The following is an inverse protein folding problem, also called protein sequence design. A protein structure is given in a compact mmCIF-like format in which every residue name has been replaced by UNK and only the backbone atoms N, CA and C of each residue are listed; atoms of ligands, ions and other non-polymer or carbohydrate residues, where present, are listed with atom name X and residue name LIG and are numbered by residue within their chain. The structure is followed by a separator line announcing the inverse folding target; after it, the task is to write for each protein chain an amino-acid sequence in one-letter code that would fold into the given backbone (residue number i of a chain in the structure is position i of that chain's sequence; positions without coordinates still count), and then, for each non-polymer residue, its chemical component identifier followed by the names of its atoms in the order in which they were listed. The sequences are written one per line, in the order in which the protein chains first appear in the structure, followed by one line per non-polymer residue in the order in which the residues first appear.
data_IF_591048631275
#
_entry.id   IF_591048631275
#
_cell.length_a   1.000
_cell.length_b   1.000
_cell.length_c   1.000
_cell.angle_alpha   90.00
_cell.angle_beta   90.00
_cell.angle_gamma   90.00
#
_symmetry.space_group_name_H-M   'P 1'
#
loop_
_entity.id
_entity.type
_entity.pdbx_description
1 polymer ?
#
# COMPACT_ATOMS: atom_id res chain seq x y z
N UNK A 1 0.29 10.29 23.02
CA UNK A 1 -0.40 9.13 22.31
C UNK A 1 -1.01 7.99 22.92
N UNK A 2 -2.17 7.67 23.08
CA UNK A 2 -2.58 6.21 23.67
C UNK A 2 -1.30 4.76 23.26
N UNK A 3 -0.93 4.00 24.26
CA UNK A 3 0.07 3.41 23.83
C UNK A 3 -0.58 2.20 22.45
N UNK A 4 -1.86 1.95 22.34
CA UNK A 4 -2.14 1.89 20.98
C UNK A 4 -1.29 2.19 19.64
N UNK A 5 -1.89 3.02 19.78
CA UNK A 5 -1.78 5.08 18.76
C UNK A 5 -0.08 4.62 18.21
N UNK A 6 0.83 4.44 19.77
CA UNK A 6 2.39 4.37 19.03
C UNK A 6 2.98 3.09 18.75
N UNK A 7 1.90 2.33 18.86
CA UNK A 7 2.54 0.98 18.75
C UNK A 7 1.73 1.08 16.50
N UNK A 8 0.80 1.39 16.36
CA UNK A 8 0.29 1.74 14.65
C UNK A 8 1.37 2.42 14.33
N UNK A 9 1.69 3.66 14.47
CA UNK A 9 2.41 4.74 14.03
C UNK A 9 3.71 4.27 14.17
N UNK A 10 4.89 3.32 14.90
CA UNK A 10 6.01 2.61 14.67
C UNK A 10 5.61 1.22 13.64
N UNK A 11 4.57 1.10 13.19
CA UNK A 11 4.50 0.32 12.32
C UNK A 11 4.23 0.94 10.70
N UNK A 12 4.07 1.90 10.95
CA UNK A 12 4.16 2.64 9.71
C UNK A 12 5.62 3.61 9.25
N UNK A 13 6.09 3.86 10.22
CA UNK A 13 7.69 4.49 10.60
C UNK A 13 8.30 3.48 10.15
N UNK A 14 8.59 1.82 10.68
CA UNK A 14 9.21 1.35 10.35
C UNK A 14 9.19 0.40 8.71
N UNK A 15 7.72 0.62 8.20
CA UNK A 15 7.40 0.14 6.60
C UNK A 15 8.10 1.13 5.79
N UNK A 16 7.49 2.54 6.05
CA UNK A 16 7.95 3.83 5.31
C UNK A 16 9.66 3.96 5.23
N UNK A 17 10.25 3.72 6.60
CA UNK A 17 11.65 3.77 6.53
C UNK A 17 12.80 2.82 5.81
N UNK A 18 12.18 1.47 5.89
CA UNK A 18 12.50 0.50 5.53
C UNK A 18 12.50 0.74 3.55
N UNK A 19 11.30 1.04 2.83
CA UNK A 19 11.63 1.09 1.89
C UNK A 19 12.17 2.31 1.15
N UNK A 20 11.94 3.52 2.15
CA UNK A 20 13.07 4.57 1.98
C UNK A 20 14.20 4.34 1.47
N UNK A 21 15.07 3.47 2.53
CA UNK A 21 15.81 2.70 2.70
C UNK A 21 16.73 2.69 1.00
N UNK A 22 16.02 1.92 0.42
CA UNK A 22 16.63 1.84 -0.80
C UNK A 22 17.14 2.71 -1.77
N UNK A 23 16.15 3.88 -1.73
CA UNK A 23 16.49 5.21 -2.63
C UNK A 23 17.64 6.07 -1.54
N UNK A 24 17.20 6.46 -0.75
CA UNK A 24 18.18 7.45 0.50
C UNK A 24 19.40 6.88 0.81
N UNK A 25 19.25 5.39 0.89
CA UNK A 25 20.72 5.19 1.74
C UNK A 25 21.12 4.05 0.72
N UNK A 26 21.55 3.98 -0.20
CA UNK A 26 21.97 3.30 -1.59
C UNK A 26 23.47 2.77 -0.66
N UNK A 27 24.15 3.60 -0.83
CA UNK A 27 25.49 3.12 0.01
C UNK A 27 25.32 2.36 1.28
N UNK A 28 24.27 2.62 2.11
CA UNK A 28 24.51 1.83 3.24
C UNK A 28 23.78 0.33 2.91
N UNK A 29 23.14 0.16 2.25
CA UNK A 29 22.93 -0.72 1.64
C UNK A 29 23.50 -1.69 0.72
N UNK A 30 24.47 -0.67 0.01
CA UNK A 30 25.68 -1.45 -0.42
C UNK A 30 26.54 -2.27 0.27
N UNK A 31 26.78 -1.40 1.50
CA UNK A 31 27.70 -1.81 2.56
C UNK A 31 27.40 -2.77 3.14
N UNK A 32 25.69 -2.80 3.56
CA UNK A 32 25.27 -4.14 4.39
C UNK A 32 25.84 -5.47 3.57
N UNK A 33 25.22 -5.12 2.44
CA UNK A 33 25.24 -6.41 1.45
C UNK A 33 26.69 -7.02 1.67
N UNK A 34 28.00 -6.03 1.03
CA UNK A 34 28.63 -6.49 1.13
C UNK A 34 29.54 -7.65 2.38
N UNK A 35 28.88 -7.15 3.79
CA UNK A 35 28.97 -7.62 4.85
C UNK A 35 28.59 -9.06 5.29
N UNK A 36 27.03 -8.74 4.99
CA UNK A 36 26.10 -10.03 5.52
C UNK A 36 25.30 -11.36 4.25
N UNK A 37 26.25 -10.16 2.74
CA UNK A 37 25.13 -11.04 1.72
C UNK A 37 24.40 -11.16 1.40
N UNK A 38 23.71 -11.24 -0.17
CA UNK A 38 22.65 -10.74 -1.06
C UNK A 38 21.48 -11.11 0.05
N UNK A 39 21.73 -12.29 -0.13
CA UNK A 39 20.36 -13.31 0.50
C UNK A 39 19.78 -13.27 1.78
N UNK A 40 20.84 -13.15 2.78
CA UNK A 40 20.92 -12.67 4.55
C UNK A 40 20.19 -11.19 4.34
N UNK A 41 20.77 -10.04 3.61
CA UNK A 41 20.28 -8.37 3.67
C UNK A 41 18.69 -8.93 3.19
N UNK A 42 18.75 -9.34 2.27
CA UNK A 42 16.77 -9.68 1.88
C UNK A 42 16.01 -10.25 2.97
N UNK A 43 16.60 -11.01 3.44
CA UNK A 43 15.86 -12.04 4.54
C UNK A 43 15.55 -10.75 6.13
N UNK A 44 16.68 -10.11 6.45
CA UNK A 44 16.23 -9.06 6.63
C UNK A 44 15.40 -7.82 6.61
N UNK A 45 15.68 -7.57 5.22
CA UNK A 45 14.71 -6.19 4.99
C UNK A 45 13.40 -6.79 4.87
N UNK A 46 13.50 -8.32 4.41
CA UNK A 46 12.13 -9.15 4.73
C UNK A 46 10.98 -8.91 5.62
N UNK A 47 12.29 -9.19 6.90
CA UNK A 47 11.52 -9.73 8.55
C UNK A 47 11.12 -7.98 9.15
N UNK A 48 12.27 -7.02 8.78
CA UNK A 48 11.51 -5.82 8.94
C UNK A 48 10.83 -5.32 8.66
N UNK A 49 10.55 -5.21 7.22
CA UNK A 49 8.73 -4.99 6.59
C UNK A 49 7.55 -6.16 7.62
N UNK A 50 7.99 -7.34 7.29
CA UNK A 50 6.75 -8.15 8.04
C UNK A 50 6.57 -7.63 9.88
N UNK A 51 7.92 -7.08 10.64
CA UNK A 51 7.32 -6.40 11.71
C UNK A 51 6.83 -5.27 11.51
N UNK A 52 7.03 -4.61 10.33
CA UNK A 52 6.37 -3.33 10.71
C UNK A 52 4.55 -3.13 10.13
N UNK A 53 4.43 -4.57 9.21
CA UNK A 53 3.34 -4.71 9.19
C UNK A 53 2.43 -5.58 10.00
N UNK A 54 3.18 -6.01 11.34
CA UNK A 54 2.50 -7.29 12.31
C UNK A 54 2.31 -5.65 13.65
N UNK A 55 2.86 -4.80 13.49
CA UNK A 55 2.62 -3.37 14.26
C UNK A 55 1.33 -2.68 13.57
N UNK A 56 1.08 -2.41 12.69
CA UNK A 56 0.38 -1.86 11.73
C UNK A 56 -1.08 -2.60 11.94
N UNK A 57 -0.97 -4.05 12.27
CA UNK A 57 -1.92 -5.04 12.26
C UNK A 57 -2.50 -4.97 13.56
N UNK A 58 -1.67 -4.97 14.45
CA UNK A 58 -1.98 -4.80 15.95
C UNK A 58 -2.05 -3.72 16.52
N UNK A 59 -1.86 -2.34 16.12
CA UNK A 59 -1.90 -1.45 16.27
C UNK A 59 -3.31 -0.70 16.27
N UNK A 60 -3.61 -0.86 14.86
CA UNK A 60 -5.12 -0.84 14.24
C UNK A 60 -6.09 -1.82 15.44
N UNK A 61 -5.69 -3.21 15.63
CA UNK A 61 -6.87 -3.71 16.41
C UNK A 61 -6.50 -2.93 17.95
N UNK A 62 -5.73 -2.97 18.19
CA UNK A 62 -5.97 -2.18 19.56
C UNK A 62 -6.43 -1.53 19.75
N UNK A 63 -5.80 -0.02 18.88
CA UNK A 63 -6.44 1.14 18.86
C UNK A 63 -7.88 1.45 19.52
N UNK A 64 -8.60 0.53 18.99
CA UNK A 64 -10.09 1.13 18.87
C UNK A 64 -10.85 1.55 18.00
N UNK A 65 -12.20 2.15 17.99
CA UNK A 65 -12.92 3.18 17.07
C UNK A 65 -11.76 4.64 17.90
N UNK A 66 -10.79 5.15 16.74
CA UNK A 66 -10.48 6.35 17.10
C UNK A 66 -11.65 7.24 17.36
N UNK A 67 -11.02 8.39 17.82
CA UNK A 67 -11.95 10.09 17.87
C UNK A 67 -11.96 10.54 16.55
N UNK A 68 -13.54 10.80 16.16
CA UNK A 68 -14.33 11.07 15.18
C UNK A 68 -14.21 12.46 14.29
N UNK A 69 -13.30 12.44 13.79
CA UNK A 69 -13.05 14.05 12.55
C UNK A 69 -14.15 14.06 11.60
N UNK A 70 -14.60 13.24 10.68
CA UNK A 70 -15.55 14.24 9.82
C UNK A 70 -16.37 12.19 9.35
N UNK A 71 -17.69 12.86 8.82
CA UNK A 71 -18.29 11.34 8.17
C UNK A 71 -18.66 12.56 6.61
N UNK A 72 -18.64 10.85 5.75
CA UNK A 72 -19.42 11.65 4.75
C UNK A 72 -20.22 10.73 4.08
N UNK A 73 -21.52 10.72 4.37
CA UNK A 73 -22.96 9.80 4.13
C UNK A 73 -22.80 9.31 2.56
N UNK A 74 -21.93 9.82 1.50
CA UNK A 74 -22.21 9.36 0.02
C UNK A 74 -21.04 8.48 -0.02
N UNK A 75 -19.93 8.64 1.18
CA UNK A 75 -18.73 7.95 0.88
C UNK A 75 -18.57 6.45 0.17
N UNK A 76 -19.55 5.72 0.37
CA UNK A 76 -19.56 4.40 0.53
C UNK A 76 -19.62 4.14 -1.32
N UNK A 77 -20.41 3.90 -1.94
CA UNK A 77 -20.56 3.89 -2.90
C UNK A 77 -18.78 4.20 -3.62
N UNK A 78 -18.58 5.28 -3.73
CA UNK A 78 -17.17 5.80 -4.17
C UNK A 78 -16.20 5.20 -3.54
N UNK A 79 -15.70 5.03 -2.12
CA UNK A 79 -14.95 4.04 -1.96
C UNK A 79 -14.79 2.25 -2.39
N UNK A 80 -15.53 1.88 -2.31
CA UNK A 80 -15.99 0.74 -3.17
C UNK A 80 -15.27 0.59 -4.90
N UNK A 81 -16.13 1.55 -5.38
CA UNK A 81 -15.28 1.82 -7.31
C UNK A 81 -13.72 2.20 -6.17
N UNK A 82 -13.50 3.23 -6.06
CA UNK A 82 -11.55 3.04 -5.73
C UNK A 82 -10.91 1.52 -4.77
N UNK A 83 -11.58 1.19 -4.35
CA UNK A 83 -11.33 -0.11 -3.74
C UNK A 83 -11.17 -1.52 -4.95
N UNK A 84 -12.33 -1.56 -5.92
CA UNK A 84 -12.19 -2.13 -7.24
C UNK A 84 -11.28 -2.00 -7.92
N UNK A 85 -10.85 -0.15 -8.54
CA UNK A 85 -9.76 0.28 -9.01
C UNK A 85 -8.36 0.03 -8.75
N UNK A 86 -7.82 -0.11 -7.49
CA UNK A 86 -7.07 -0.21 -6.49
C UNK A 86 -6.47 -1.68 -6.20
N UNK A 87 -7.64 -2.81 -6.41
CA UNK A 87 -7.37 -4.26 -6.45
C UNK A 87 -6.68 -4.55 -7.81
N UNK A 88 -7.29 -3.81 -9.14
CA UNK A 88 -6.92 -4.35 -10.18
C UNK A 88 -5.50 -3.77 -10.88
N UNK A 89 -5.15 -2.21 -10.11
CA UNK A 89 -4.12 -1.51 -10.31
C UNK A 89 -3.00 -2.70 -9.31
N UNK A 90 -3.24 -3.20 -8.12
CA UNK A 90 -2.34 -4.03 -7.34
C UNK A 90 -1.70 -5.21 -8.05
N UNK A 91 -2.99 -5.98 -9.41
CA UNK A 91 -2.65 -6.90 -9.89
C UNK A 91 -1.69 -6.80 -11.13
N UNK A 92 -2.14 -5.51 -11.75
CA UNK A 92 -1.58 -4.80 -13.04
C UNK A 92 -0.18 -4.59 -12.74
N UNK A 93 0.39 -4.40 -11.25
CA UNK A 93 2.07 -4.01 -10.72
C UNK A 93 2.89 -5.24 -11.58
N UNK A 94 2.31 -6.73 -11.18
CA UNK A 94 2.95 -7.70 -11.53
C UNK A 94 2.35 -8.52 -12.29
N UNK A 95 0.88 -8.48 -13.47
CA UNK A 95 0.51 -9.25 -14.31
C UNK A 95 1.27 -8.43 -15.84
N UNK A 96 1.26 -9.29 -17.16
CA UNK A 96 1.50 -8.44 -18.28
C UNK A 96 0.25 -7.99 -18.48
N UNK A 97 0.53 -6.33 -18.43
CA UNK A 97 -1.19 -5.71 -18.74
C UNK A 97 -0.90 -4.28 -19.31
N UNK A 98 -1.31 -3.75 -19.90
CA UNK A 98 -1.14 -2.42 -21.29
C UNK A 98 -1.56 -1.63 -20.25
N UNK A 99 -2.26 -1.61 -18.39
CA UNK A 99 -2.04 -0.43 -18.15
C UNK A 99 -0.62 0.07 -18.04
N UNK A 100 0.37 -0.71 -17.79
CA UNK A 100 1.50 -0.02 -17.68
C UNK A 100 2.34 0.68 -18.89
N UNK A 101 1.66 0.64 -19.90
CA UNK A 101 1.77 2.17 -20.96
C UNK A 101 0.93 3.62 -20.60
N UNK A 102 0.09 3.46 -19.85
CA UNK A 102 -0.30 4.82 -19.18
C UNK A 102 -0.43 5.33 -17.59
N UNK A 103 0.55 3.88 -17.01
CA UNK A 103 0.55 4.02 -15.42
C UNK A 103 1.79 3.41 -15.46
N UNK A 104 2.87 4.43 -14.45
CA UNK A 104 4.49 4.26 -14.42
C UNK A 104 4.29 3.10 -13.05
N UNK A 105 3.64 3.43 -12.00
CA UNK A 105 3.82 2.99 -10.49
C UNK A 105 1.85 2.63 -10.40
N UNK A 106 1.73 1.36 -10.82
CA UNK A 106 0.62 0.70 -10.83
C UNK A 106 0.47 0.36 -9.16
N UNK A 107 1.50 -0.41 -8.78
CA UNK A 107 1.25 -0.73 -7.17
C UNK A 107 1.17 0.80 -6.18
N UNK A 108 1.72 1.67 -6.42
CA UNK A 108 1.96 2.47 -5.89
C UNK A 108 0.53 3.59 -5.67
N UNK A 109 0.34 3.86 -7.16
CA UNK A 109 -1.35 4.06 -6.90
C UNK A 109 -2.24 3.41 -6.88
N UNK A 110 -2.21 2.26 -6.58
CA UNK A 110 -3.25 1.44 -5.98
C UNK A 110 -2.89 1.62 -4.55
N UNK A 111 -2.33 1.93 -3.87
CA UNK A 111 -1.86 1.94 -2.24
C UNK A 111 -2.92 3.85 -2.16
N UNK A 112 -2.66 4.40 -3.28
CA UNK A 112 -2.98 5.56 -3.20
C UNK A 112 -4.60 5.52 -3.16
N UNK A 113 -5.13 4.56 -3.91
CA UNK A 113 -6.39 4.58 -4.26
C UNK A 113 -7.38 4.23 -3.06
N UNK A 114 -6.60 3.07 -2.77
CA UNK A 114 -6.68 2.45 -1.30
C UNK A 114 -6.98 3.53 -0.32
N UNK A 115 -6.06 3.76 0.07
CA UNK A 115 -5.97 4.85 1.02
C UNK A 115 -6.65 5.91 0.45
N UNK A 116 -7.31 6.47 -0.07
CA UNK A 116 -8.39 7.75 -0.60
C UNK A 116 -9.52 7.40 -0.21
N UNK A 117 -9.89 5.49 -0.93
CA UNK A 117 -11.10 4.84 -0.21
C UNK A 117 -11.60 4.74 0.90
N UNK A 118 -10.33 4.78 1.49
CA UNK A 118 -10.57 4.17 3.37
C UNK A 118 -10.36 5.47 3.56
N UNK A 119 -10.19 6.63 3.61
CA UNK A 119 -10.44 8.27 4.50
C UNK A 119 -11.49 8.67 3.71
N UNK A 120 -12.08 8.56 2.79
CA UNK A 120 -13.41 8.40 2.84
C UNK A 120 -14.38 7.93 3.41
N UNK A 121 -14.81 7.04 3.58
CA UNK A 121 -15.12 5.82 4.59
C UNK A 121 -15.03 5.70 5.90
N UNK A 122 -13.62 6.69 6.49
CA UNK A 122 -13.56 6.57 8.06
C UNK A 122 -12.85 7.76 7.87
N UNK A 123 -13.44 8.35 8.86
CA UNK A 123 -13.25 9.36 9.41
C UNK A 123 -12.64 9.59 10.64
N UNK A 124 -11.66 9.12 11.29
CA UNK A 124 -11.15 8.98 12.80
C UNK A 124 -9.90 8.93 12.60
N UNK A 125 -9.52 9.00 13.80
CA UNK A 125 -8.14 9.57 13.81
C UNK A 125 -7.06 8.38 13.57
N UNK A 126 -7.55 7.14 13.88
CA UNK A 126 -6.38 5.69 13.43
C UNK A 126 -6.66 5.39 12.31
N UNK A 127 -7.91 6.54 11.71
CA UNK A 127 -7.66 5.83 9.96
C UNK A 127 -6.91 7.22 9.55
N UNK A 128 -6.87 8.35 9.91
CA UNK A 128 -6.23 9.25 8.93
C UNK A 128 -4.99 8.45 9.29
N UNK A 129 -4.25 8.55 10.34
CA UNK A 129 -3.08 7.98 10.98
C UNK A 129 -2.39 6.76 9.63
N UNK A 130 -3.16 5.61 9.66
CA UNK A 130 -3.09 4.74 8.77
C UNK A 130 -2.65 4.63 7.48
N UNK A 131 -4.01 5.65 6.64
CA UNK A 131 -4.26 5.41 5.23
C UNK A 131 -3.72 6.43 4.81
N UNK A 132 -3.96 8.06 5.82
CA UNK A 132 -2.51 9.40 5.21
C UNK A 132 -1.44 8.60 5.36
N UNK A 133 -1.19 8.08 6.53
CA UNK A 133 0.74 7.85 6.99
C UNK A 133 0.89 7.15 5.12
N UNK A 134 0.14 5.82 4.77
CA UNK A 134 0.73 5.24 3.92
C UNK A 134 0.68 5.77 2.42
N UNK A 135 -0.68 6.79 2.67
CA UNK A 135 -0.66 7.49 1.24
C UNK A 135 0.30 8.10 0.89
N UNK A 136 0.43 8.79 2.01
CA UNK A 136 1.90 10.27 1.95
C UNK A 136 3.31 9.33 1.37
N UNK A 137 3.83 8.41 2.35
CA UNK A 137 4.39 7.19 1.97
C UNK A 137 4.24 7.16 0.38
N UNK A 138 3.45 6.62 0.10
CA UNK A 138 3.27 6.05 -1.62
C UNK A 138 3.59 7.67 -2.64
N UNK A 139 3.30 8.41 -2.20
CA UNK A 139 3.65 9.89 -2.94
C UNK A 139 4.97 10.19 -2.66
N UNK A 140 5.64 10.14 -1.51
CA UNK A 140 7.20 10.13 -1.48
C UNK A 140 7.76 9.05 -2.52
N UNK A 141 7.46 7.92 -2.23
CA UNK A 141 8.10 6.96 -2.86
C UNK A 141 8.19 6.82 -4.45
N UNK A 142 6.95 7.21 -4.67
CA UNK A 142 7.13 7.70 -6.43
C UNK A 142 7.91 8.61 -6.63
N UNK A 143 7.97 9.48 -5.90
CA UNK A 143 9.17 10.67 -6.06
C UNK A 143 10.67 10.11 -5.91
N UNK A 144 10.51 9.28 -4.92
CA UNK A 144 12.11 8.85 -5.06
C UNK A 144 12.26 7.98 -5.97
N UNK A 145 11.33 6.80 -6.38
CA UNK A 145 11.67 6.17 -7.42
C UNK A 145 12.29 6.89 -9.17
N UNK A 146 11.00 7.77 -9.16
CA UNK A 146 11.60 8.62 -10.31
C UNK A 146 12.57 9.68 -10.54
N UNK A 147 13.03 10.27 -9.00
CA UNK A 147 14.10 10.77 -9.02
C UNK A 147 15.64 9.33 -9.81
N UNK A 148 15.64 8.65 -9.45
CA UNK A 148 16.52 7.41 -9.26
C UNK A 148 16.41 7.07 -10.63
N UNK A 149 15.65 6.55 -10.99
CA UNK A 149 15.44 6.13 -12.53
C UNK A 149 15.04 6.76 -13.33
N UNK A 150 14.94 8.13 -13.44
CA UNK A 150 14.68 8.98 -14.47
C UNK A 150 13.41 8.80 -15.77
N UNK A 151 13.92 8.84 -16.33
CA UNK A 151 12.67 9.22 -17.58
C UNK A 151 12.43 7.75 -17.98
N UNK A 152 10.67 7.50 -17.94
CA UNK A 152 10.30 5.93 -17.94
C UNK A 152 9.83 5.58 -19.12
N UNK A 153 10.78 4.35 -18.87
CA UNK A 153 10.63 3.09 -20.31
C UNK A 153 9.93 2.53 -20.44
N UNK A 154 8.60 2.98 -21.05
CA UNK A 154 7.83 1.90 -21.43
C UNK A 154 8.11 0.57 -21.55
N UNK A 155 7.11 -0.65 -20.60
CA UNK A 155 6.95 -1.80 -20.94
C UNK A 155 6.47 -2.30 -22.44
N UNK A 156 6.63 -3.54 -23.15
CA UNK A 156 6.43 -4.02 -24.08
C UNK A 156 4.69 -3.76 -24.26
N UNK A 157 3.77 -3.44 -25.48
CA UNK A 157 2.38 -3.94 -25.13
C UNK A 157 2.09 -5.25 -25.19
N UNK A 158 1.12 -5.92 -24.36
CA UNK A 158 1.01 -7.27 -24.52
C UNK A 158 -0.49 -7.30 -24.98
N UNK A 159 -1.27 -6.31 -25.54
CA UNK A 159 -2.71 -6.63 -25.99
C UNK A 159 -3.66 -6.22 -25.17
N UNK A 160 -4.93 -5.84 -25.37
CA UNK A 160 -6.02 -6.17 -24.98
C UNK A 160 -6.45 -7.37 -24.36
N UNK A 161 -6.51 -8.39 -24.50
CA UNK A 161 -6.97 -9.91 -24.07
C UNK A 161 -6.18 -9.89 -22.74
N UNK A 162 -4.59 -9.91 -22.67
CA UNK A 162 -4.26 -10.08 -21.45
C UNK A 162 -4.43 -9.02 -20.32
N UNK A 163 -4.44 -7.87 -20.59
CA UNK A 163 -5.17 -6.48 -20.18
C UNK A 163 -6.44 -6.79 -19.50
N UNK A 164 -7.13 -7.65 -19.93
CA UNK A 164 -9.17 -8.19 -19.74
C UNK A 164 -8.36 -9.08 -18.44
N UNK A 165 -7.60 -9.95 -18.97
CA UNK A 165 -7.24 -11.07 -17.86
C UNK A 165 -6.59 -10.65 -16.50
N UNK A 166 -5.92 -9.52 -16.92
CA UNK A 166 -5.55 -9.11 -15.42
C UNK A 166 -6.08 -8.25 -14.74
N UNK A 167 -7.29 -7.53 -15.63
CA UNK A 167 -8.53 -6.61 -14.44
C UNK A 167 -9.47 -7.43 -14.28
N UNK A 168 -9.94 -8.33 -14.68
CA UNK A 168 -10.68 -9.73 -14.18
C UNK A 168 -10.20 -10.24 -13.34
N UNK A 169 -8.94 -10.77 -13.18
CA UNK A 169 -8.26 -11.06 -11.66
C UNK A 169 -8.01 -10.09 -10.59
N UNK A 170 -7.69 -9.08 -10.97
CA UNK A 170 -8.47 -7.97 -10.12
C UNK A 170 -9.79 -7.58 -9.27
N UNK A 171 -10.63 -7.67 -10.12
CA UNK A 171 -11.99 -8.10 -9.69
C UNK A 171 -12.18 -8.88 -8.78
N UNK A 172 -11.45 -10.17 -9.09
CA UNK A 172 -11.79 -11.53 -8.26
C UNK A 172 -11.47 -11.45 -6.55
N UNK A 173 -9.41 -10.51 -7.02
CA UNK A 173 -9.46 -10.12 -5.72
C UNK A 173 -10.06 -9.31 -4.88
N UNK A 174 -10.90 -8.05 -5.45
CA UNK A 174 -11.85 -7.05 -4.87
C UNK A 174 -12.74 -8.03 -3.99
N UNK A 175 -13.41 -8.87 -5.36
CA UNK A 175 -14.53 -10.16 -4.49
C UNK A 175 -13.93 -10.87 -2.96
N UNK A 176 -12.78 -10.86 -3.39
CA UNK A 176 -12.14 -11.86 -2.16
C UNK A 176 -12.02 -11.11 -1.01
N UNK A 177 -11.18 -9.59 -1.11
CA UNK A 177 -11.08 -8.76 -0.33
C UNK A 177 -12.45 -8.08 0.66
N UNK A 178 -13.68 -7.79 -0.25
CA UNK A 178 -14.67 -7.24 0.37
C UNK A 178 -15.56 -8.53 1.28
N UNK A 179 -15.08 -10.03 0.93
CA UNK A 179 -15.72 -10.92 1.86
C UNK A 179 -14.77 -11.14 2.43
N UNK A 180 -13.71 -10.55 2.46
CA UNK A 180 -12.15 -10.66 3.60
C UNK A 180 -12.10 -9.59 4.55
N UNK A 181 -12.95 -8.55 4.42
CA UNK A 181 -12.76 -7.33 5.39
C UNK A 181 -13.19 -7.92 6.76
N UNK A 182 -14.52 -7.91 6.98
CA UNK A 182 -14.53 -8.14 8.63
C UNK A 182 -13.42 -9.10 9.53
N UNK A 183 -12.54 -9.71 9.10
CA UNK A 183 -11.73 -10.89 9.34
C UNK A 183 -10.59 -10.55 9.26
N UNK A 184 -9.71 -9.32 8.48
CA UNK A 184 -8.94 -8.66 8.54
C UNK A 184 -9.28 -7.40 9.05
N UNK A 185 -10.13 -6.22 9.26
CA UNK A 185 -10.02 -4.96 9.86
C UNK A 185 -10.60 -5.34 10.92
N UNK A 186 -11.87 -6.10 11.16
CA UNK A 186 -12.58 -6.16 12.05
C UNK A 186 -13.95 -5.17 11.43
N UNK A 187 -14.34 -4.78 10.51
CA UNK A 187 -15.29 -3.89 10.62
C UNK A 187 -15.96 -4.64 9.12
N UNK A 188 -17.72 -4.67 9.40
CA UNK A 188 -18.20 -5.04 8.50
C UNK A 188 -18.43 -3.90 7.24
N UNK A 189 -18.73 -4.68 6.36
CA UNK A 189 -19.48 -3.30 5.00
C UNK A 189 -20.67 -3.86 4.85
N UNK A 190 -21.42 -4.67 5.06
CA UNK A 190 -22.81 -4.48 4.97
C UNK A 190 -23.38 -5.24 6.31
#
# INVERSE_FOLDING_TARGET
MEPPMSVLLAGILIWSLVHFSIRLAPGLRAGLIARVGHFPYQGLFSLALLAGLFCIISGWKMAGPGEPLYFFPWAKPLSLLLMAMAACLFIAARAPTDIKQVLRHPQLTSVMLWSMAHLLANGDTRSLLLFGGLGLWALIEIRLINRAEGEWKKPPRVGAAKTGVSSVIGLAVFAGLLYAHPWLSGVALF
#
